data_IF_915338586414
#
_entry.id   IF_915338586414
#
_cell.length_a   1.000
_cell.length_b   1.000
_cell.length_c   1.000
_cell.angle_alpha   90.00
_cell.angle_beta   90.00
_cell.angle_gamma   90.00
#
_symmetry.space_group_name_H-M   'P 1'
#
loop_
_entity.id
_entity.type
_entity.pdbx_description
1 polymer ?
#
# COMPACT_ATOMS: atom_id res chain seq x y z
N UNK A 1 20.64 18.06 9.50
CA UNK A 1 19.38 17.75 9.74
C UNK A 1 18.73 17.76 9.15
N UNK A 2 17.27 16.86 8.46
CA UNK A 2 16.29 17.13 8.30
C UNK A 2 15.21 17.00 9.06
N UNK A 3 14.10 17.92 9.41
CA UNK A 3 13.30 18.60 9.91
C UNK A 3 12.14 18.46 8.80
N UNK A 4 11.33 17.76 9.52
CA UNK A 4 9.70 17.71 8.52
C UNK A 4 8.55 17.64 9.96
N UNK A 5 7.96 18.36 8.95
CA UNK A 5 6.72 18.54 9.93
C UNK A 5 5.42 17.85 8.99
N UNK A 6 5.02 16.96 9.23
CA UNK A 6 3.36 16.18 8.74
C UNK A 6 2.51 16.52 9.41
N UNK A 7 1.49 16.20 8.36
CA UNK A 7 -0.02 16.93 8.73
C UNK A 7 -0.77 15.95 8.15
N UNK A 8 -2.11 15.13 8.09
CA UNK A 8 -3.07 15.13 7.19
C UNK A 8 -4.72 15.22 8.36
N UNK A 9 -5.22 14.80 7.61
CA UNK A 9 -6.54 14.13 8.20
C UNK A 9 -7.54 13.35 7.64
N UNK A 10 -8.51 12.81 7.90
CA UNK A 10 -9.26 11.79 7.52
C UNK A 10 -10.43 11.92 7.55
N UNK A 11 -11.50 10.60 6.94
CA UNK A 11 -12.66 10.80 7.53
C UNK A 11 -12.97 9.38 6.45
N UNK A 12 -14.43 8.88 7.21
CA UNK A 12 -14.76 7.31 6.63
C UNK A 12 -16.48 7.60 6.73
N UNK A 13 -17.13 6.49 6.69
CA UNK A 13 -18.33 6.57 6.72
C UNK A 13 -18.47 4.78 6.22
N UNK A 14 -19.19 4.11 7.22
CA UNK A 14 -19.46 2.51 7.53
C UNK A 14 -20.86 2.21 7.41
N UNK A 15 -21.19 1.53 6.29
CA UNK A 15 -22.66 0.87 6.45
C UNK A 15 -22.69 -0.29 6.33
N UNK A 16 -23.63 -0.49 7.61
CA UNK A 16 -23.84 -2.07 7.90
C UNK A 16 -25.37 -2.81 7.60
N UNK A 17 -26.25 -3.47 6.31
CA UNK A 17 -27.25 -4.13 6.41
C UNK A 17 -28.20 -4.50 7.87
N UNK A 18 -28.82 -4.20 8.10
CA UNK A 18 -29.64 -4.88 9.33
C UNK A 18 -29.75 -6.22 9.60
N UNK A 19 -29.63 -6.86 8.50
CA UNK A 19 -29.59 -8.05 8.49
C UNK A 19 -27.88 -8.93 8.48
N UNK A 20 -27.22 -8.16 8.32
CA UNK A 20 -25.78 -8.30 8.46
C UNK A 20 -25.20 -9.07 6.75
N UNK A 21 -26.03 -8.64 6.24
CA UNK A 21 -25.36 -9.63 4.83
C UNK A 21 -24.68 -8.51 3.56
N UNK A 22 -24.61 -7.29 3.90
CA UNK A 22 -23.66 -6.43 3.53
C UNK A 22 -23.35 -5.12 4.17
N UNK A 23 -22.06 -5.06 4.25
CA UNK A 23 -21.88 -3.38 4.52
C UNK A 23 -20.62 -3.54 3.28
N UNK A 24 -21.13 -1.90 3.72
CA UNK A 24 -19.61 -1.22 3.41
C UNK A 24 -18.62 -0.34 3.90
N UNK A 25 -17.33 0.15 3.49
CA UNK A 25 -16.59 1.30 4.03
C UNK A 25 -16.15 2.19 2.89
N UNK A 26 -16.67 3.59 3.31
CA UNK A 26 -15.79 4.16 2.45
C UNK A 26 -14.96 4.97 2.85
N UNK A 27 -13.68 5.69 2.92
CA UNK A 27 -13.28 6.56 3.29
C UNK A 27 -12.26 7.27 1.94
N UNK A 28 -11.56 8.59 2.90
CA UNK A 28 -10.99 9.61 2.27
C UNK A 28 -9.86 10.06 3.13
N UNK A 29 -8.38 10.04 2.70
CA UNK A 29 -7.64 10.31 3.33
C UNK A 29 -6.42 11.66 2.72
N UNK A 30 -5.91 12.38 3.62
CA UNK A 30 -5.27 13.39 2.70
C UNK A 30 -3.88 13.55 3.73
N UNK A 31 -2.65 13.72 3.41
CA UNK A 31 -1.33 13.93 3.70
C UNK A 31 -0.46 14.60 3.12
N UNK A 32 0.17 15.59 4.23
CA UNK A 32 0.97 16.81 3.42
C UNK A 32 2.53 16.84 4.51
N UNK A 33 2.98 17.51 3.92
CA UNK A 33 4.41 18.38 4.90
C UNK A 33 5.26 19.13 4.35
N UNK A 34 6.29 19.79 5.06
CA UNK A 34 6.99 20.84 4.28
C UNK A 34 7.70 20.98 3.56
N UNK A 35 8.38 19.63 2.92
CA UNK A 35 9.40 19.10 2.55
C UNK A 35 9.75 20.14 0.60
N UNK A 36 8.52 19.67 0.41
CA UNK A 36 8.75 20.48 -0.69
C UNK A 36 6.97 21.29 -1.34
N UNK A 37 6.80 22.44 -1.89
CA UNK A 37 5.91 22.95 -2.61
C UNK A 37 4.62 21.87 -2.69
N UNK A 38 4.97 20.92 -3.38
CA UNK A 38 4.22 19.94 -3.66
C UNK A 38 3.96 19.29 -2.82
N UNK A 39 4.37 18.91 -1.76
CA UNK A 39 3.93 17.49 -0.87
C UNK A 39 3.35 18.68 0.23
N UNK A 40 2.93 19.70 0.53
CA UNK A 40 2.09 20.64 1.00
C UNK A 40 0.47 20.28 1.40
N UNK A 41 0.45 20.59 -0.57
CA UNK A 41 -0.98 20.55 -1.32
C UNK A 41 -1.36 19.53 -0.90
N UNK A 42 -2.59 19.52 -0.10
CA UNK A 42 -3.43 18.48 0.83
C UNK A 42 -3.96 17.55 -0.29
N UNK A 43 -4.61 18.24 -1.47
CA UNK A 43 -5.50 17.15 -2.75
C UNK A 43 -4.55 16.54 -3.72
N UNK A 44 -3.16 17.09 -3.59
CA UNK A 44 -2.39 16.03 -3.99
C UNK A 44 -2.57 14.70 -4.17
N UNK A 45 -2.26 14.34 -2.78
CA UNK A 45 -2.22 13.30 -1.76
C UNK A 45 -3.52 12.71 -1.19
N UNK A 46 -4.78 13.01 -2.24
CA UNK A 46 -5.95 12.38 -1.93
C UNK A 46 -6.27 10.83 -2.04
N UNK A 47 -6.60 10.24 -0.89
CA UNK A 47 -6.38 8.72 -0.95
C UNK A 47 -7.40 8.36 -0.48
N UNK A 48 -8.98 8.51 -1.87
CA UNK A 48 -10.47 7.27 -1.78
C UNK A 48 -9.91 6.00 -1.30
N UNK A 49 -10.79 5.47 -0.21
CA UNK A 49 -10.95 4.40 -0.34
C UNK A 49 -12.32 3.52 -0.41
N UNK A 50 -12.62 2.41 -0.74
CA UNK A 50 -13.99 1.90 -0.86
C UNK A 50 -13.81 0.20 -0.52
N UNK A 51 -14.28 -0.24 0.32
CA UNK A 51 -14.60 -1.83 0.89
C UNK A 51 -16.19 -2.13 0.57
N UNK A 52 -15.96 -3.09 0.41
CA UNK A 52 -17.22 -4.15 0.38
C UNK A 52 -17.59 -5.29 0.66
N UNK A 53 -18.21 -5.74 1.33
CA UNK A 53 -18.68 -7.15 1.78
C UNK A 53 -20.25 -7.53 1.72
N UNK A 54 -20.42 -8.65 0.75
CA UNK A 54 -21.50 -9.26 0.53
C UNK A 54 -21.07 -10.50 1.37
N UNK A 55 -22.03 -11.59 2.13
CA UNK A 55 -22.72 -12.68 2.25
C UNK A 55 -23.62 -12.99 1.72
N UNK A 56 -22.71 -14.14 0.69
CA UNK A 56 -23.74 -15.36 -0.33
C UNK A 56 -24.55 -16.01 0.10
N UNK A 57 -23.83 -16.71 1.28
CA UNK A 57 -25.06 -17.60 2.14
C UNK A 57 -24.15 -17.73 3.08
N UNK A 58 -24.55 -18.39 4.67
CA UNK A 58 -24.40 -18.54 6.06
C UNK A 58 -23.01 -19.02 5.61
N UNK A 59 -21.83 -18.49 6.74
CA UNK A 59 -20.15 -18.85 6.43
C UNK A 59 -19.60 -18.58 5.24
N UNK A 60 -20.24 -17.84 4.02
CA UNK A 60 -19.22 -17.76 2.65
C UNK A 60 -19.73 -16.05 2.53
N UNK A 61 -18.72 -15.56 2.67
CA UNK A 61 -18.68 -13.83 2.67
C UNK A 61 -18.09 -13.20 1.06
N UNK A 62 -18.23 -12.56 0.06
CA UNK A 62 -17.48 -12.15 -1.17
C UNK A 62 -17.03 -10.73 -0.68
N UNK A 63 -16.10 -10.57 -0.66
CA UNK A 63 -15.21 -8.96 -0.23
C UNK A 63 -14.44 -8.18 -1.17
N UNK A 64 -14.39 -7.03 -1.78
CA UNK A 64 -13.70 -6.34 -2.55
C UNK A 64 -13.68 -4.90 -2.13
N UNK A 65 -12.23 -4.70 -2.61
CA UNK A 65 -11.55 -3.39 -2.06
C UNK A 65 -11.10 -2.74 -3.11
N UNK A 66 -11.06 -1.30 -3.20
CA UNK A 66 -10.39 -0.70 -4.48
C UNK A 66 -9.86 0.53 -3.25
N UNK A 67 -8.88 1.34 -3.68
CA UNK A 67 -8.03 2.31 -2.70
C UNK A 67 -7.15 2.79 -3.78
N UNK A 68 -6.36 3.94 -3.60
CA UNK A 68 -5.53 5.14 -3.33
C UNK A 68 -4.88 5.92 -2.56
N UNK A 69 -3.70 5.10 -2.49
CA UNK A 69 -2.57 5.46 -1.23
C UNK A 69 -1.17 5.75 -1.76
N UNK A 70 -1.37 7.10 -1.07
CA UNK A 70 0.54 7.78 -0.92
C UNK A 70 1.69 7.15 0.53
N UNK A 71 2.46 7.61 -0.49
CA UNK A 71 3.56 7.28 1.11
C UNK A 71 4.47 8.13 0.82
N UNK A 72 5.51 9.04 1.77
CA UNK A 72 6.73 9.65 1.75
C UNK A 72 7.32 8.34 1.30
N UNK A 73 8.61 9.04 0.35
CA UNK A 73 9.53 8.57 0.28
C UNK A 73 10.70 8.15 1.54
N UNK A 74 11.55 7.33 1.46
CA UNK A 74 12.33 7.39 2.81
C UNK A 74 12.91 8.26 2.92
N UNK A 75 13.07 8.79 4.34
CA UNK A 75 14.25 9.83 4.79
C UNK A 75 15.29 9.69 4.02
N UNK A 76 16.32 8.80 4.05
CA UNK A 76 16.87 8.38 3.48
C UNK A 76 17.06 9.28 1.83
N UNK A 77 16.20 9.17 1.64
CA UNK A 77 15.94 9.51 -0.15
C UNK A 77 15.65 11.29 0.06
N UNK A 78 15.23 11.48 0.84
CA UNK A 78 14.47 13.36 1.11
C UNK A 78 15.96 14.08 1.96
N UNK A 79 16.80 13.30 2.62
CA UNK A 79 17.72 14.11 3.43
C UNK A 79 18.91 13.75 2.83
N UNK A 80 19.02 13.14 1.34
CA UNK A 80 20.58 13.26 0.57
C UNK A 80 20.43 14.59 0.09
N UNK A 81 21.95 14.70 0.89
CA UNK A 81 22.64 16.24 0.23
C UNK A 81 23.49 16.39 -0.68
N UNK A 82 24.08 17.26 -1.72
CA UNK A 82 24.97 17.59 -2.48
C UNK A 82 26.20 18.26 -1.89
N UNK A 83 27.22 18.52 -2.65
CA UNK A 83 28.70 19.08 -2.43
C UNK A 83 28.23 20.00 -1.57
N UNK A 84 27.22 21.12 -1.75
CA UNK A 84 27.44 22.01 -1.21
C UNK A 84 26.05 22.37 -0.34
N UNK A 85 25.89 21.35 0.32
CA UNK A 85 24.76 20.77 1.70
C UNK A 85 23.00 21.05 0.91
N UNK A 86 23.00 21.25 -0.41
CA UNK A 86 21.76 21.52 -0.74
C UNK A 86 20.64 20.12 -0.19
N UNK A 87 19.68 19.77 -0.21
CA UNK A 87 18.69 19.02 -0.62
C UNK A 87 18.20 18.14 -1.86
N UNK A 88 19.27 17.76 -2.57
CA UNK A 88 19.17 17.29 -4.07
C UNK A 88 17.62 16.70 -4.74
N UNK A 89 17.50 16.35 -3.35
CA UNK A 89 16.08 15.39 -3.74
C UNK A 89 14.62 15.87 -3.54
N UNK A 90 14.60 17.27 -3.34
CA UNK A 90 13.48 18.28 -3.36
C UNK A 90 12.32 18.28 -3.71
N UNK A 91 12.50 17.60 -5.20
CA UNK A 91 11.67 17.62 -6.21
C UNK A 91 11.05 16.42 -6.34
N UNK A 92 10.92 15.29 -5.49
CA UNK A 92 10.10 13.56 -4.98
C UNK A 92 9.05 14.22 -5.12
N UNK A 93 7.98 13.21 -5.15
CA UNK A 93 6.91 13.27 -4.85
C UNK A 93 6.93 12.47 -3.90
N UNK A 94 5.16 12.11 -3.30
CA UNK A 94 4.64 11.18 -2.86
C UNK A 94 4.69 10.05 -3.85
N UNK A 95 5.11 8.15 -3.29
CA UNK A 95 5.05 7.11 -3.91
C UNK A 95 3.17 7.23 -4.04
N UNK A 96 2.69 6.86 -5.28
CA UNK A 96 1.67 6.54 -5.26
C UNK A 96 1.16 4.99 -5.47
N UNK A 97 -0.21 4.44 -4.80
CA UNK A 97 -0.20 3.00 -4.79
C UNK A 97 -1.89 2.95 -5.20
N UNK A 98 -2.40 2.50 -6.32
CA UNK A 98 -4.12 1.78 -6.64
C UNK A 98 -3.87 0.82 -6.44
N UNK A 99 -4.39 -0.16 -5.49
CA UNK A 99 -4.37 -1.20 -5.16
C UNK A 99 -6.07 -1.38 -5.38
N UNK A 100 -6.15 -2.50 -5.82
CA UNK A 100 -7.69 -3.38 -6.04
C UNK A 100 -7.55 -4.58 -5.56
N UNK A 101 -8.12 -5.35 -5.12
CA UNK A 101 -8.52 -6.91 -4.31
C UNK A 101 -10.29 -7.32 -4.42
N UNK A 102 -9.80 -8.21 -4.47
CA UNK A 102 -11.53 -9.53 -4.51
C UNK A 102 -11.15 -10.56 -3.41
N UNK A 103 -11.80 -10.97 -2.87
CA UNK A 103 -11.43 -12.12 -1.61
C UNK A 103 -13.14 -12.46 -1.52
N UNK A 104 -12.93 -14.15 -1.48
CA UNK A 104 -13.40 -15.07 -0.88
C UNK A 104 -13.71 -15.98 0.24
N UNK A 105 -13.94 -15.30 1.56
CA UNK A 105 -13.43 -15.73 2.67
C UNK A 105 -15.10 -17.34 3.06
N UNK A 106 -14.72 -18.32 3.63
CA UNK A 106 -15.86 -19.66 3.88
C UNK A 106 -15.63 -20.08 4.98
N UNK A 107 -16.04 -20.25 5.91
CA UNK A 107 -15.71 -20.22 7.50
C UNK A 107 -17.55 -21.53 7.75
N UNK A 108 -16.94 -22.42 7.14
CA UNK A 108 -18.02 -23.63 7.55
C UNK A 108 -18.42 -23.79 8.92
N UNK A 109 -17.98 -24.00 9.86
CA UNK A 109 -17.83 -23.92 11.32
C UNK A 109 -16.91 -22.79 11.91
N UNK A 110 -17.82 -22.50 13.42
CA UNK A 110 -16.70 -22.17 14.22
C UNK A 110 -15.29 -22.35 14.58
N UNK A 111 -15.15 -23.06 14.66
CA UNK A 111 -13.10 -23.58 14.55
C UNK A 111 -12.57 -23.57 12.73
N UNK A 112 -13.16 -23.17 11.67
CA UNK A 112 -12.49 -23.45 10.93
C UNK A 112 -12.73 -22.10 9.90
N UNK A 113 -11.76 -21.00 9.06
CA UNK A 113 -11.91 -20.40 8.48
C UNK A 113 -10.86 -20.50 6.80
N UNK A 114 -11.24 -20.66 5.52
CA UNK A 114 -10.69 -20.42 4.63
C UNK A 114 -10.91 -19.18 3.36
N UNK A 115 -9.62 -18.71 3.17
CA UNK A 115 -10.07 -17.46 2.18
C UNK A 115 -8.91 -17.93 1.23
N UNK A 116 -9.36 -17.09 -0.10
CA UNK A 116 -8.62 -16.65 -1.32
C UNK A 116 -9.02 -15.15 -1.46
N UNK A 117 -7.88 -14.88 -1.97
CA UNK A 117 -8.00 -13.35 -2.01
C UNK A 117 -6.98 -12.82 -3.22
N UNK A 118 -7.70 -12.66 -4.51
CA UNK A 118 -6.48 -11.91 -5.83
C UNK A 118 -6.44 -10.48 -5.36
N UNK A 119 -5.40 -10.06 -5.80
CA UNK A 119 -4.79 -8.24 -5.62
C UNK A 119 -4.27 -8.19 -6.75
N UNK A 120 -4.46 -6.48 -7.06
CA UNK A 120 -3.36 -6.13 -8.11
C UNK A 120 -3.25 -4.80 -7.57
N UNK A 121 -2.08 -3.96 -8.07
CA UNK A 121 -1.42 -3.18 -7.38
C UNK A 121 -0.16 -2.28 -8.67
N UNK A 122 -0.79 -0.97 -8.75
CA UNK A 122 -0.19 0.07 -9.47
C UNK A 122 0.38 0.61 -8.65
N UNK A 123 1.91 1.17 -9.19
CA UNK A 123 2.66 2.19 -8.12
C UNK A 123 3.32 2.85 -9.27
N UNK A 124 2.85 4.60 -8.58
CA UNK A 124 3.72 5.46 -9.23
C UNK A 124 4.14 6.80 -9.10
N UNK A 125 5.04 7.35 -9.65
CA UNK A 125 6.14 8.11 -9.01
C UNK A 125 7.10 7.44 -7.83
N UNK A 126 7.67 5.93 -8.67
CA UNK A 126 8.36 5.32 -7.45
C UNK A 126 9.99 6.26 -7.99
N UNK A 127 10.67 5.91 -6.62
CA UNK A 127 11.92 6.51 -6.69
C UNK A 127 12.53 5.76 -7.47
N UNK A 128 13.32 6.60 -8.96
CA UNK A 128 14.51 6.35 -9.87
C UNK A 128 16.01 6.66 -9.41
N UNK A 129 17.08 5.98 -9.28
CA UNK A 129 17.93 6.07 -9.43
C UNK A 129 18.83 6.79 -10.83
N UNK A 130 19.38 7.98 -10.32
CA UNK A 130 19.64 8.83 -11.22
C UNK A 130 21.06 8.31 -11.66
N UNK A 131 22.02 7.69 -10.94
CA UNK A 131 22.99 7.33 -11.10
C UNK A 131 23.15 5.53 -11.72
N UNK A 132 22.60 4.89 -10.91
CA UNK A 132 22.56 3.55 -11.67
C UNK A 132 21.48 3.30 -12.63
N UNK A 133 20.62 4.29 -13.24
CA UNK A 133 19.83 4.51 -14.50
C UNK A 133 18.72 2.84 -13.74
N UNK A 134 18.01 2.56 -13.06
CA UNK A 134 17.20 1.65 -12.31
C UNK A 134 16.04 2.35 -11.20
N UNK A 135 15.23 1.53 -11.30
CA UNK A 135 13.90 1.52 -10.10
C UNK A 135 14.79 1.32 -8.49
N UNK A 136 14.57 2.10 -7.80
CA UNK A 136 15.79 2.04 -6.41
C UNK A 136 14.96 0.67 -5.84
N UNK A 137 13.60 0.20 -6.00
CA UNK A 137 12.82 -1.07 -5.99
C UNK A 137 13.13 -2.13 -6.06
N UNK A 138 14.27 -2.51 -7.56
CA UNK A 138 15.25 -2.97 -8.28
C UNK A 138 16.81 -3.04 -7.62
N UNK A 139 17.24 -2.17 -6.87
CA UNK A 139 18.14 -2.08 -6.28
C UNK A 139 18.61 -3.62 -5.36
N UNK A 140 19.16 -4.62 -5.36
CA UNK A 140 19.67 -5.56 -4.63
C UNK A 140 19.60 -5.16 -3.34
N UNK A 141 20.30 -6.66 -2.91
CA UNK A 141 20.98 -6.08 -1.29
C UNK A 141 22.41 -5.65 -1.58
N UNK A 142 22.38 -4.11 -1.43
CA UNK A 142 23.49 -3.28 -1.40
C UNK A 142 24.15 -3.22 -0.10
N UNK A 143 24.93 -3.53 0.58
CA UNK A 143 25.36 -3.32 1.68
C UNK A 143 25.35 -1.62 2.39
N UNK A 144 25.11 -1.09 1.10
CA UNK A 144 25.21 0.34 1.56
C UNK A 144 23.29 0.88 2.05
N UNK A 145 23.58 2.18 1.83
CA UNK A 145 22.06 3.04 2.24
C UNK A 145 21.34 3.46 1.61
N UNK A 146 20.76 2.75 1.10
CA UNK A 146 19.41 2.58 -0.57
C UNK A 146 18.84 4.01 -0.41
N UNK A 147 19.46 4.55 -1.20
CA UNK A 147 18.02 6.21 -1.29
C UNK A 147 19.19 7.37 -1.30
N UNK A 148 20.77 7.03 -1.04
CA UNK A 148 21.26 8.04 -0.79
C UNK A 148 22.64 8.70 -1.89
N UNK A 149 21.22 8.92 -2.40
CA UNK A 149 21.81 9.43 -3.81
C UNK A 149 20.62 9.92 -5.12
N UNK A 150 20.84 10.83 -5.68
CA UNK A 150 20.22 11.97 -6.70
C UNK A 150 19.13 10.35 -7.17
N UNK A 151 17.56 11.04 -6.88
CA UNK A 151 16.79 10.47 -7.38
C UNK A 151 15.85 10.95 -8.35
N UNK A 152 14.98 10.42 -8.61
CA UNK A 152 13.76 10.95 -9.45
C UNK A 152 12.57 10.21 -9.27
N UNK A 153 11.18 11.14 -9.22
CA UNK A 153 10.32 10.00 -9.52
C UNK A 153 9.71 9.89 -10.56
N UNK A 154 9.83 8.62 -11.43
CA UNK A 154 9.56 8.42 -12.53
C UNK A 154 9.07 7.01 -12.92
N UNK A 155 9.91 6.41 -12.04
CA UNK A 155 9.46 5.08 -12.09
C UNK A 155 8.26 4.24 -11.71
N UNK A 156 7.45 3.49 -12.38
CA UNK A 156 6.26 2.91 -12.20
C UNK A 156 6.20 1.68 -12.04
N UNK A 157 5.83 0.73 -11.51
CA UNK A 157 5.69 -0.89 -10.93
C UNK A 157 3.81 -1.38 -11.30
N UNK A 158 3.73 -2.75 -11.05
CA UNK A 158 3.10 -3.22 -10.77
C UNK A 158 2.84 -4.72 -10.06
N UNK A 159 2.18 -5.16 -9.10
CA UNK A 159 2.22 -5.80 -8.53
C UNK A 159 0.81 -7.05 -8.38
N UNK A 160 0.82 -8.19 -8.44
CA UNK A 160 -0.67 -8.98 -8.87
C UNK A 160 0.22 -10.34 -8.24
N UNK A 161 -1.49 -10.77 -7.85
CA UNK A 161 -1.25 -12.03 -7.20
C UNK A 161 -2.62 -12.61 -6.46
N UNK A 162 -2.41 -14.21 -5.85
CA UNK A 162 -2.98 -14.26 -5.33
C UNK A 162 -2.77 -14.78 -3.70
N UNK A 163 -3.51 -15.11 -2.89
CA UNK A 163 -3.25 -15.31 -1.40
C UNK A 163 -4.31 -15.80 -1.03
N UNK A 164 -3.39 -17.04 -0.20
CA UNK A 164 -4.36 -18.15 0.15
C UNK A 164 -4.35 -18.02 1.84
N UNK A 165 -5.70 -18.64 2.57
CA UNK A 165 -5.85 -18.50 4.02
C UNK A 165 -6.41 -19.45 4.67
N UNK A 166 -5.34 -20.30 5.53
CA UNK A 166 -6.10 -21.08 6.28
C UNK A 166 -5.90 -21.28 7.71
N UNK A 167 -7.20 -21.03 8.11
CA UNK A 167 -7.39 -21.50 9.98
C UNK A 167 -7.97 -22.48 10.52
N UNK A 168 -7.51 -23.18 11.04
CA UNK A 168 -8.22 -24.09 12.09
C UNK A 168 -8.01 -24.48 13.34
N UNK A 169 -9.02 -23.99 14.36
CA UNK A 169 -8.96 -24.28 15.50
C UNK A 169 -9.10 -25.52 16.19
N UNK A 170 -8.05 -26.50 16.19
CA UNK A 170 -8.38 -28.02 16.40
C UNK A 170 -8.65 -28.45 17.67
N UNK A 171 -8.24 -27.79 18.70
CA UNK A 171 -8.93 -27.45 20.13
C UNK A 171 -8.40 -26.34 21.04
N UNK A 172 -9.13 -26.47 21.95
CA UNK A 172 -8.86 -24.87 22.90
C UNK A 172 -7.49 -24.65 23.09
N UNK A 173 -6.81 -25.30 23.00
CA UNK A 173 -5.28 -25.22 22.89
C UNK A 173 -4.51 -25.16 21.78
N UNK A 174 -5.06 -25.57 21.02
CA UNK A 174 -3.84 -25.50 19.19
C UNK A 174 -5.05 -25.10 18.69
N UNK A 175 -4.26 -24.33 17.57
CA UNK A 175 -4.50 -23.44 16.81
C UNK A 175 -3.67 -24.11 15.74
N UNK A 176 -4.21 -24.18 14.37
CA UNK A 176 -3.34 -24.19 12.90
C UNK A 176 -3.59 -22.63 12.30
N UNK A 177 -2.49 -22.34 11.69
CA UNK A 177 -2.57 -20.97 10.79
C UNK A 177 -2.00 -21.14 9.64
N UNK A 178 -2.04 -21.25 8.43
CA UNK A 178 -1.22 -21.35 7.11
C UNK A 178 -1.76 -20.04 6.23
N UNK A 179 -0.86 -19.66 5.63
CA UNK A 179 -0.85 -18.57 4.03
C UNK A 179 0.22 -19.05 3.32
N UNK A 180 -0.70 -19.01 2.32
CA UNK A 180 0.35 -19.09 0.47
C UNK A 180 0.11 -17.56 0.09
N UNK A 181 1.31 -17.11 -0.46
CA UNK A 181 0.57 -15.78 -1.12
C UNK A 181 1.57 -16.32 -2.45
N UNK A 182 1.27 -15.88 -3.87
CA UNK A 182 2.40 -16.30 -5.03
C UNK A 182 1.77 -15.49 -5.72
N UNK A 183 2.53 -14.71 -6.23
CA UNK A 183 2.58 -12.88 -6.65
C UNK A 183 3.90 -12.77 -7.62
N UNK A 184 3.78 -11.76 -8.78
CA UNK A 184 4.68 -11.14 -9.07
C UNK A 184 4.78 -9.25 -9.38
N UNK A 185 5.81 -9.00 -9.03
CA UNK A 185 6.13 -7.76 -8.73
C UNK A 185 6.87 -7.65 -9.92
N UNK A 186 6.58 -6.31 -11.14
CA UNK A 186 8.05 -5.72 -11.83
C UNK A 186 7.76 -4.79 -11.81
N UNK A 187 8.89 -3.39 -11.98
CA UNK A 187 9.03 -2.46 -11.93
C UNK A 187 9.88 -1.81 -13.01
N UNK A 188 9.76 -1.02 -13.60
CA UNK A 188 10.23 0.07 -14.92
C UNK A 188 10.36 1.52 -15.27
N UNK A 189 11.66 1.83 -15.89
CA UNK A 189 11.25 3.34 -15.79
C UNK A 189 10.45 3.85 -16.11
N UNK A 190 9.73 5.12 -16.04
CA UNK A 190 8.47 5.55 -16.19
C UNK A 190 8.52 6.47 -17.57
#
# INVERSE_FOLDING_TARGET
>A
DLSLWRWGMFASVDYAAPDKSFTASMGVRTDGNNYSDKMKELWRQLSPRLSVSYRLIEGLTLSGHVGLYYQLPSYTALGFKGEEGEYVNRHLDYISVSQESLGLSWIPNENMELSVEGFYKLYGHMPFSLSDQIPLSCKGNDYGTIGNEPLSSKAKGRSYGVELMFKWLLTQKLNLSSSLTIFKSEFKDG
#
